data_IF_548505898550
#
_entry.id   IF_548505898550
#
_cell.length_a   1.000
_cell.length_b   1.000
_cell.length_c   1.000
_cell.angle_alpha   90.00
_cell.angle_beta   90.00
_cell.angle_gamma   90.00
#
_symmetry.space_group_name_H-M   'P 1'
#
loop_
_entity.id
_entity.type
_entity.pdbx_description
1 polymer ?
#
# COMPACT_ATOMS: atom_id res chain seq x y z
N UNK A 1 9.02 20.83 -17.15
CA UNK A 1 8.52 19.87 -17.91
C UNK A 1 8.75 18.11 -18.28
N UNK A 2 8.43 17.49 -16.97
CA UNK A 2 8.74 15.97 -16.68
C UNK A 2 7.50 15.10 -16.75
N UNK A 3 6.82 15.70 -17.40
CA UNK A 3 5.41 15.02 -17.79
C UNK A 3 5.31 14.05 -18.92
N UNK A 4 6.48 13.28 -18.91
CA UNK A 4 6.94 12.01 -19.39
C UNK A 4 6.36 10.52 -19.37
N UNK A 5 5.25 9.96 -19.26
CA UNK A 5 4.89 8.75 -19.33
C UNK A 5 4.90 8.10 -17.66
N UNK A 6 6.14 8.61 -16.81
CA UNK A 6 5.74 8.64 -15.25
C UNK A 6 4.27 9.19 -14.03
N UNK A 7 4.18 10.19 -14.70
CA UNK A 7 3.53 10.96 -14.50
C UNK A 7 1.87 10.36 -14.47
N UNK A 8 1.64 9.72 -15.62
CA UNK A 8 0.41 9.70 -15.87
C UNK A 8 0.41 7.76 -15.33
N UNK A 9 1.39 7.27 -14.91
CA UNK A 9 1.47 5.94 -14.22
C UNK A 9 1.10 6.15 -12.84
N UNK A 10 1.99 7.13 -12.44
CA UNK A 10 2.17 7.37 -11.11
C UNK A 10 0.50 7.95 -10.51
N UNK A 11 -0.49 8.51 -11.37
CA UNK A 11 -2.06 9.10 -10.97
C UNK A 11 -2.36 7.98 -11.22
N UNK A 12 -2.40 6.54 -12.36
CA UNK A 12 -3.27 5.31 -12.44
C UNK A 12 -3.07 5.02 -10.99
N UNK A 13 -1.78 4.55 -10.59
CA UNK A 13 -1.39 3.60 -9.17
C UNK A 13 -1.86 4.56 -8.25
N UNK A 14 -1.50 5.98 -7.69
CA UNK A 14 -2.78 6.86 -6.58
C UNK A 14 -3.93 6.29 -6.73
N UNK A 15 -4.83 6.84 -8.14
CA UNK A 15 -6.18 6.33 -7.95
C UNK A 15 -6.62 4.72 -7.47
N UNK A 16 -5.97 3.92 -8.48
CA UNK A 16 -6.11 2.72 -7.72
C UNK A 16 -5.99 2.16 -6.02
N UNK A 17 -4.74 3.07 -5.51
CA UNK A 17 -4.57 2.74 -4.19
C UNK A 17 -6.07 3.34 -3.10
N UNK A 18 -6.34 4.27 -3.73
CA UNK A 18 -7.57 4.86 -2.83
C UNK A 18 -9.16 4.29 -3.25
N UNK A 19 -8.92 3.23 -4.38
CA UNK A 19 -10.04 2.40 -4.61
C UNK A 19 -9.88 0.90 -3.00
N UNK A 20 -8.14 0.74 -3.53
CA UNK A 20 -7.86 -0.65 -2.10
C UNK A 20 -8.32 0.35 -0.97
N UNK A 21 -7.91 1.50 -0.62
CA UNK A 21 -8.34 2.01 0.76
C UNK A 21 -9.64 2.01 0.64
N UNK A 22 -10.32 2.40 0.19
CA UNK A 22 -11.98 2.30 0.85
C UNK A 22 -13.09 0.83 0.24
N UNK A 23 -12.41 0.37 -0.72
CA UNK A 23 -12.77 -0.85 -0.38
C UNK A 23 -12.68 -2.27 0.69
N UNK A 24 -11.13 -1.90 1.34
CA UNK A 24 -10.93 -2.42 2.67
C UNK A 24 -11.79 -1.66 3.93
N UNK A 25 -11.69 -0.72 4.00
CA UNK A 25 -12.02 0.30 4.88
C UNK A 25 -13.63 -0.29 4.51
N UNK A 26 -14.51 -0.40 3.54
CA UNK A 26 -15.89 -0.68 3.32
C UNK A 26 -16.31 -2.14 4.24
N UNK A 27 -15.35 -2.87 3.52
CA UNK A 27 -14.96 -4.35 4.42
C UNK A 27 -15.13 -4.92 5.78
N UNK A 28 -14.31 -3.87 6.30
CA UNK A 28 -14.25 -3.41 7.49
C UNK A 28 -15.20 -3.21 8.76
N UNK A 29 -15.82 -1.74 8.08
CA UNK A 29 -16.86 -1.14 8.06
C UNK A 29 -18.49 -2.21 8.52
N UNK A 30 -18.47 -3.06 7.08
CA UNK A 30 -19.38 -3.93 7.05
C UNK A 30 -19.26 -5.06 7.98
N UNK A 31 -17.82 -5.53 9.03
CA UNK A 31 -17.47 -6.38 9.88
C UNK A 31 -17.01 -7.46 8.97
N UNK A 32 -16.53 -7.83 7.81
CA UNK A 32 -16.61 -8.86 6.88
C UNK A 32 -14.94 -9.06 7.20
N UNK A 33 -14.46 -8.92 8.09
CA UNK A 33 -13.11 -9.59 8.86
C UNK A 33 -12.14 -10.43 7.61
N UNK A 34 -13.20 -11.60 7.24
CA UNK A 34 -11.75 -12.72 6.86
C UNK A 34 -12.02 -11.87 5.42
N UNK A 35 -12.86 -11.75 4.62
CA UNK A 35 -12.88 -11.04 3.54
C UNK A 35 -11.65 -9.72 3.72
N UNK A 36 -11.66 -8.44 3.95
CA UNK A 36 -10.71 -7.76 4.06
C UNK A 36 -9.43 -8.35 4.53
N UNK A 37 -9.08 -9.62 5.56
CA UNK A 37 -7.96 -10.15 5.27
C UNK A 37 -7.51 -10.34 3.62
N UNK A 38 -8.70 -11.47 3.07
CA UNK A 38 -8.11 -12.23 1.80
C UNK A 38 -8.12 -10.55 0.95
N UNK A 39 -8.60 -9.96 0.93
CA UNK A 39 -8.82 -8.50 -0.29
C UNK A 39 -7.44 -8.07 0.26
N UNK A 40 -7.29 -7.27 0.83
CA UNK A 40 -6.02 -6.59 1.00
C UNK A 40 -4.39 -7.76 1.01
N UNK A 41 -4.82 -8.77 0.98
CA UNK A 41 -3.62 -10.02 0.91
C UNK A 41 -3.36 -9.80 -0.63
N UNK A 42 -4.62 -10.17 -1.63
CA UNK A 42 -4.46 -10.56 -2.67
C UNK A 42 -4.17 -8.97 -3.39
N UNK A 43 -4.32 -7.32 -2.63
CA UNK A 43 -4.10 -6.46 -3.86
C UNK A 43 -2.66 -6.47 -3.47
N UNK A 44 -1.94 -6.67 -1.88
CA UNK A 44 -0.74 -6.07 -1.79
C UNK A 44 0.18 -7.54 -2.44
N UNK A 45 0.14 -8.66 -2.67
CA UNK A 45 0.69 -9.48 -2.99
C UNK A 45 0.48 -9.49 -4.98
N UNK A 46 -0.39 -9.50 -5.74
CA UNK A 46 -0.72 -10.01 -7.18
C UNK A 46 -0.24 -8.37 -7.33
N UNK A 47 -1.21 -7.55 -7.20
CA UNK A 47 -1.44 -5.99 -7.93
C UNK A 47 -0.21 -5.84 -7.22
N UNK A 48 0.61 -4.90 -6.43
CA UNK A 48 1.60 -4.83 -5.77
C UNK A 48 2.54 -5.09 -5.76
N UNK A 49 3.10 -6.51 -5.53
CA UNK A 49 4.05 -6.77 -5.74
C UNK A 49 4.67 -7.57 -6.78
N UNK A 50 3.82 -8.34 -7.59
CA UNK A 50 4.07 -8.94 -8.73
C UNK A 50 3.70 -7.76 -10.06
N UNK A 51 3.18 -6.37 -10.14
CA UNK A 51 3.25 -5.93 -11.03
C UNK A 51 3.44 -4.70 -11.10
N UNK A 52 3.38 -3.61 -9.86
CA UNK A 52 4.02 -2.38 -9.75
C UNK A 52 5.45 -2.23 -9.45
N UNK A 53 5.75 -3.26 -8.50
CA UNK A 53 7.72 -3.13 -8.35
C UNK A 53 7.78 -3.52 -9.90
N UNK A 54 7.97 -4.26 -10.80
CA UNK A 54 8.34 -4.45 -12.09
C UNK A 54 7.75 -3.40 -13.00
N UNK A 55 7.01 -2.25 -12.81
CA UNK A 55 6.78 -1.59 -13.42
C UNK A 55 7.68 -0.51 -12.63
N UNK A 56 7.85 -0.20 -11.72
CA UNK A 56 8.87 0.16 -11.49
C UNK A 56 10.59 0.20 -11.44
N UNK A 57 10.47 -1.02 -11.80
CA UNK A 57 12.18 -1.60 -11.96
C UNK A 57 11.90 -0.86 -13.86
N UNK A 58 11.19 -0.88 -14.35
CA UNK A 58 10.86 -0.52 -15.95
C UNK A 58 11.15 0.89 -16.16
N UNK A 59 11.51 1.90 -14.99
CA UNK A 59 11.32 3.48 -14.73
C UNK A 59 9.60 4.00 -15.29
N UNK A 60 8.48 3.15 -14.63
CA UNK A 60 6.95 3.61 -15.53
C UNK A 60 6.49 3.81 -14.19
N UNK A 61 7.14 3.54 -13.34
CA UNK A 61 6.20 4.36 -12.01
C UNK A 61 7.53 5.21 -11.15
N UNK A 62 7.12 5.72 -10.66
CA UNK A 62 8.48 6.48 -9.49
C UNK A 62 8.69 5.84 -8.25
N UNK A 63 9.74 6.08 -8.11
CA UNK A 63 9.99 5.31 -6.35
C UNK A 63 9.14 6.17 -5.26
N UNK A 64 9.10 7.60 -5.74
CA UNK A 64 8.59 7.92 -4.89
C UNK A 64 6.94 7.34 -4.85
N UNK A 65 6.23 7.13 -5.42
CA UNK A 65 5.49 6.51 -5.25
C UNK A 65 4.90 5.26 -4.69
N UNK A 66 5.63 4.54 -5.26
CA UNK A 66 6.48 3.10 -4.57
C UNK A 66 6.01 2.83 -3.62
N UNK A 67 7.03 3.84 -2.81
CA UNK A 67 7.41 4.42 -1.54
C UNK A 67 6.22 4.45 -0.66
N UNK A 68 5.27 5.74 -1.14
CA UNK A 68 4.42 5.76 -0.80
C UNK A 68 3.39 5.01 -0.42
N UNK A 69 2.67 3.72 -1.59
CA UNK A 69 2.03 2.88 -1.63
C UNK A 69 2.69 1.69 -0.85
N UNK A 70 4.26 1.56 -0.75
CA UNK A 70 4.19 0.55 0.61
C UNK A 70 4.06 0.98 1.97
N UNK A 71 3.92 1.84 2.39
CA UNK A 71 3.60 2.60 3.44
C UNK A 71 2.44 2.31 3.79
N UNK A 72 1.44 2.62 2.90
CA UNK A 72 0.03 2.32 3.25
C UNK A 72 -0.23 1.18 2.88
N UNK A 73 0.24 0.30 2.34
CA UNK A 73 -0.20 -0.90 2.45
C UNK A 73 0.48 -1.62 3.93
N UNK A 74 1.36 -1.22 4.74
CA UNK A 74 2.02 -1.26 6.40
C UNK A 74 0.92 -1.07 6.96
N UNK A 75 0.17 -0.02 6.55
CA UNK A 75 -1.46 0.57 7.61
C UNK A 75 -2.29 -0.21 7.38
N UNK A 76 -2.46 -0.70 6.21
CA UNK A 76 -3.43 -1.54 5.75
C UNK A 76 -3.59 -2.87 6.02
N UNK A 77 -1.84 -3.64 6.36
CA UNK A 77 -2.27 -4.77 6.51
C UNK A 77 -2.09 -4.80 8.16
N UNK A 78 -1.96 -4.18 8.81
CA UNK A 78 -1.19 -3.95 10.48
C UNK A 78 -2.39 -4.83 11.22
N UNK A 79 -3.75 -4.12 11.08
CA UNK A 79 -5.09 -5.15 11.88
C UNK A 79 -4.65 -6.72 11.42
N UNK A 80 -4.15 -7.32 10.80
CA UNK A 80 -4.26 -8.50 10.50
C UNK A 80 -2.88 -9.10 10.66
N UNK A 81 -1.77 -8.05 10.36
CA UNK A 81 -0.42 -8.96 10.87
C UNK A 81 0.37 -8.03 11.12
N UNK A 82 0.08 -7.49 12.57
CA UNK A 82 0.36 -6.37 13.26
C UNK A 82 1.87 -6.83 13.91
N UNK A 83 2.14 -7.99 14.17
CA UNK A 83 3.89 -7.68 14.72
C UNK A 83 4.71 -7.25 13.64
N UNK A 84 5.00 -8.50 12.13
CA UNK A 84 5.60 -8.17 11.45
C UNK A 84 5.68 -7.23 10.40
N UNK A 85 4.30 -6.34 10.34
CA UNK A 85 4.39 -5.10 9.48
C UNK A 85 4.79 -4.33 10.44
N UNK A 86 5.22 -4.02 12.20
CA UNK A 86 5.32 -3.22 13.16
C UNK A 86 6.73 -3.53 12.52
N UNK A 87 7.37 -4.72 12.65
CA UNK A 87 9.15 -4.65 12.77
C UNK A 87 9.41 -4.03 11.61
N UNK A 88 8.53 -4.48 10.25
CA UNK A 88 9.10 -3.97 9.21
C UNK A 88 9.08 -2.45 8.83
N UNK A 89 7.82 -1.69 9.68
CA UNK A 89 7.86 -0.15 9.38
C UNK A 89 8.76 0.39 10.30
N UNK A 90 9.63 -0.23 11.52
CA UNK A 90 10.68 0.41 12.09
C UNK A 90 12.00 0.52 10.97
N UNK A 91 12.23 -0.84 10.36
CA UNK A 91 13.26 -0.84 9.44
C UNK A 91 13.06 0.44 8.21
N UNK A 92 12.25 0.90 7.94
CA UNK A 92 11.54 1.32 6.44
C UNK A 92 11.37 2.87 7.16
N UNK A 93 11.36 3.16 8.79
CA UNK A 93 10.53 4.48 9.30
C UNK A 93 11.34 4.45 10.87
N UNK A 94 12.89 4.65 10.86
CA UNK A 94 13.25 4.62 11.99
C UNK A 94 13.06 5.48 13.16
N UNK A 95 12.53 6.59 12.56
CA UNK A 95 12.23 7.94 13.46
C UNK A 95 11.07 8.24 13.81
N UNK A 96 9.94 7.54 13.33
CA UNK A 96 8.64 7.51 13.18
C UNK A 96 8.05 7.10 14.59
N UNK A 97 7.04 7.08 15.05
CA UNK A 97 6.01 6.37 16.41
C UNK A 97 5.89 5.09 15.81
N UNK A 98 5.14 3.82 16.20
CA UNK A 98 4.88 2.85 16.24
C UNK A 98 3.45 3.04 15.47
N UNK A 99 3.61 2.23 14.10
CA UNK A 99 2.37 1.88 13.64
C UNK A 99 1.40 2.11 13.79
N UNK A 100 1.02 1.27 15.13
CA UNK A 100 -0.32 1.47 15.44
C UNK A 100 -0.95 2.94 15.81
N UNK A 101 0.15 4.18 15.66
CA UNK A 101 -0.21 5.23 15.93
C UNK A 101 -0.76 5.95 15.02
N UNK A 102 0.04 5.03 13.84
CA UNK A 102 -0.27 6.45 12.68
C UNK A 102 -1.83 6.21 12.33
N UNK A 103 -2.09 7.45 11.13
CA UNK A 103 -3.38 7.30 10.98
C UNK A 103 -3.73 6.57 9.68
N UNK A 104 -4.82 5.82 9.46
CA UNK A 104 -5.51 4.88 8.70
C UNK A 104 -5.62 5.48 6.92
#
# INVERSE_FOLDING_TARGET
ENDGVGGKKDREFKSKMEEVKKELTRLLDDNRVGLAAEYIYNEFWHWFCDEQIEKNKQGKLSDEVLKEGYKAFLVMLHPFVPFVTEAVWKEVNPNQKLLISERW
#
